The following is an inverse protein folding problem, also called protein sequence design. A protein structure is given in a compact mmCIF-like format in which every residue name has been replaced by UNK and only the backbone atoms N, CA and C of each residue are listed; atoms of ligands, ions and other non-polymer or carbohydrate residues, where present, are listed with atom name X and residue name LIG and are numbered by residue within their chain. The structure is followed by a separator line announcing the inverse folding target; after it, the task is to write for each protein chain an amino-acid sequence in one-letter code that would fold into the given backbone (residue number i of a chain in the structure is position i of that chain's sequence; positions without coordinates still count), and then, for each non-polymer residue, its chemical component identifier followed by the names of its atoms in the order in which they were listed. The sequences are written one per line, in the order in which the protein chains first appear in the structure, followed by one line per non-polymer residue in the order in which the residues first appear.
data_IF_666252784549
#
_entry.id   IF_666252784549
#
_cell.length_a   1.000
_cell.length_b   1.000
_cell.length_c   1.000
_cell.angle_alpha   90.00
_cell.angle_beta   90.00
_cell.angle_gamma   90.00
#
_symmetry.space_group_name_H-M   'P 1'
#
loop_
_entity.id
_entity.type
_entity.pdbx_description
1 polymer ?
#
# COMPACT_ATOMS: atom_id res chain seq x y z
N UNK A 1 16.09 -3.87 10.26
CA UNK A 1 15.28 -3.89 10.07
C UNK A 1 14.94 -3.41 8.36
N UNK A 2 14.01 -4.08 7.72
CA UNK A 2 13.91 -3.51 6.16
C UNK A 2 12.99 -2.86 5.96
N UNK A 3 13.01 -1.63 5.45
CA UNK A 3 11.65 -0.51 5.66
C UNK A 3 10.55 -1.06 4.63
N UNK A 4 10.89 -1.31 3.63
CA UNK A 4 10.60 -1.72 2.52
C UNK A 4 8.89 -2.79 2.92
N UNK A 5 9.99 -4.01 4.13
CA UNK A 5 9.21 -5.08 4.77
C UNK A 5 7.66 -4.54 5.46
N UNK A 6 8.05 -3.53 6.13
CA UNK A 6 7.33 -2.67 7.26
C UNK A 6 6.32 -1.65 6.78
N UNK A 7 6.43 -1.37 5.62
CA UNK A 7 5.50 -0.68 4.66
C UNK A 7 4.50 -1.41 4.56
N UNK A 8 5.11 -2.77 3.76
CA UNK A 8 4.16 -3.76 2.95
C UNK A 8 3.16 -4.79 3.97
N UNK A 9 3.80 -4.74 5.46
CA UNK A 9 3.17 -5.18 6.35
C UNK A 9 1.70 -3.92 7.05
N UNK A 10 2.27 -2.80 7.32
CA UNK A 10 1.45 -2.09 7.56
C UNK A 10 -0.01 -1.58 6.33
N UNK A 11 0.32 -1.25 5.05
CA UNK A 11 -0.08 -1.31 4.05
C UNK A 11 -1.09 -2.47 4.22
N UNK A 12 -1.00 -3.86 4.18
CA UNK A 12 -1.71 -4.98 3.78
C UNK A 12 -2.84 -4.90 5.03
N UNK A 13 -2.54 -4.18 6.12
CA UNK A 13 -2.94 -4.23 7.57
C UNK A 13 -4.41 -3.05 7.73
N UNK A 14 -3.83 -2.03 6.65
CA UNK A 14 -4.83 -0.59 6.44
C UNK A 14 -5.68 -1.45 5.29
N UNK A 15 -5.02 -1.88 4.66
CA UNK A 15 -6.05 -2.29 3.18
C UNK A 15 -7.17 -3.44 3.84
N UNK A 16 -6.98 -4.27 4.88
CA UNK A 16 -7.35 -5.55 5.29
C UNK A 16 -8.65 -4.84 6.54
N UNK A 17 -8.33 -3.51 6.82
CA UNK A 17 -9.04 -3.18 8.02
C UNK A 17 -10.45 -2.25 7.64
N UNK A 18 -9.69 -1.85 5.89
CA UNK A 18 -11.32 -1.57 5.32
C UNK A 18 -11.80 -2.75 4.20
N UNK A 19 -11.90 -3.60 4.39
CA UNK A 19 -12.38 -4.86 3.66
C UNK A 19 -12.08 -5.06 2.11
N UNK A 20 -10.77 -3.97 2.14
CA UNK A 20 -10.26 -4.06 0.14
C UNK A 20 -9.63 -5.37 -0.11
N UNK A 21 -10.08 -5.61 -1.15
CA UNK A 21 -9.11 -6.45 -1.59
C UNK A 21 -7.82 -5.91 -2.07
N UNK A 22 -6.74 -6.83 -2.81
CA UNK A 22 -5.48 -6.31 -3.73
C UNK A 22 -5.98 -5.54 -5.17
N UNK A 23 -7.06 -6.09 -5.50
CA UNK A 23 -7.88 -5.71 -6.50
C UNK A 23 -8.20 -3.96 -6.82
N UNK A 24 -9.20 -4.18 -5.98
CA UNK A 24 -10.36 -3.11 -5.02
C UNK A 24 -9.44 -1.67 -4.67
N UNK A 25 -8.12 -2.17 -4.07
CA UNK A 25 -6.71 -0.79 -3.81
C UNK A 25 -6.27 -0.53 -4.95
N UNK A 26 -6.12 -1.51 -5.94
CA UNK A 26 -5.01 -1.03 -6.89
C UNK A 26 -5.75 -0.44 -7.97
N UNK A 27 -7.30 -0.26 -8.33
CA UNK A 27 -8.21 0.08 -8.93
C UNK A 27 -8.35 1.97 -8.54
N UNK A 28 -8.54 2.13 -6.72
CA UNK A 28 -8.58 3.06 -6.51
C UNK A 28 -7.33 4.34 -6.41
N UNK A 29 -6.17 3.57 -6.51
CA UNK A 29 -4.70 3.97 -6.80
C UNK A 29 -4.55 4.12 -7.95
N UNK A 30 -5.10 3.58 -9.27
CA UNK A 30 -5.08 3.84 -10.73
C UNK A 30 -3.89 3.07 -10.93
N UNK A 31 -3.43 1.73 -10.06
CA UNK A 31 -2.50 1.03 -10.17
C UNK A 31 -2.57 -0.65 -10.65
N UNK A 32 -1.67 -1.52 -10.92
CA UNK A 32 -1.78 -2.73 -11.41
C UNK A 32 -1.69 -3.24 -9.71
N UNK A 33 -2.74 -4.32 -9.77
CA UNK A 33 -2.85 -5.25 -8.58
C UNK A 33 -1.91 -6.02 -8.41
N UNK A 34 -0.70 -6.73 -9.38
CA UNK A 34 0.67 -7.06 -9.13
C UNK A 34 1.47 -5.98 -8.32
N UNK A 35 1.13 -4.62 -8.57
CA UNK A 35 2.46 -3.85 -8.13
C UNK A 35 1.75 -3.40 -6.46
N UNK A 36 0.52 -3.68 -5.97
CA UNK A 36 0.16 -3.22 -4.85
C UNK A 36 0.77 -4.69 -3.89
N UNK A 37 0.47 -5.47 -4.60
CA UNK A 37 0.92 -7.25 -4.16
C UNK A 37 2.59 -7.12 -4.30
N UNK A 38 2.79 -6.23 -4.81
CA UNK A 38 4.57 -6.60 -4.59
C UNK A 38 5.20 -5.52 -3.27
N UNK A 39 4.46 -4.37 -3.10
CA UNK A 39 4.80 -3.55 -1.83
C UNK A 39 4.18 -4.00 -0.81
N UNK A 40 3.26 -4.96 -0.94
CA UNK A 40 2.65 -5.97 0.76
C UNK A 40 3.71 -6.48 0.70
N UNK A 41 4.42 -7.68 -0.13
CA UNK A 41 5.20 -8.13 0.31
C UNK A 41 6.99 -7.79 0.43
N UNK A 42 6.85 -6.64 0.50
CA UNK A 42 8.31 -5.59 0.43
C UNK A 42 9.19 -6.12 -0.58
N UNK A 43 9.02 -6.51 -1.81
CA UNK A 43 9.54 -6.94 -2.87
C UNK A 43 9.50 -5.45 -3.90
N UNK A 44 8.86 -4.58 -3.99
CA UNK A 44 8.98 -3.06 -4.39
C UNK A 44 9.03 -1.87 -3.70
N UNK A 45 9.90 -1.10 -4.19
CA UNK A 45 10.09 0.23 -3.54
C UNK A 45 9.15 1.22 -4.50
N UNK A 46 8.24 1.55 -3.88
CA UNK A 46 7.69 2.80 -3.96
C UNK A 46 7.97 4.04 -3.88
N UNK A 47 8.09 4.85 -4.65
CA UNK A 47 8.16 6.13 -4.16
C UNK A 47 7.19 6.95 -3.17
N UNK A 48 7.74 7.78 -2.97
CA UNK A 48 6.70 8.77 -2.18
C UNK A 48 5.89 9.12 -2.06
N UNK A 49 5.30 9.56 -3.73
CA UNK A 49 4.32 9.81 -4.39
C UNK A 49 3.21 8.98 -4.54
N UNK A 50 3.95 7.70 -4.98
CA UNK A 50 2.90 6.44 -4.76
C UNK A 50 2.30 6.41 -3.02
N UNK A 51 3.58 6.00 -2.52
CA UNK A 51 2.71 6.15 -0.41
C UNK A 51 1.62 6.36 -0.86
N UNK A 52 1.67 8.49 -0.77
CA UNK A 52 1.05 9.31 -0.50
C UNK A 52 -0.58 8.31 -1.11
N UNK A 53 -0.66 8.49 -2.94
CA UNK A 53 -1.51 8.06 -3.66
C UNK A 53 -1.77 6.84 -3.33
N UNK A 54 -1.42 6.43 -2.27
CA UNK A 54 -2.25 4.68 -1.61
C UNK A 54 -2.86 5.48 -0.31
N UNK A 55 -2.14 6.01 0.59
CA UNK A 55 -2.78 6.63 1.45
C UNK A 55 -3.82 7.09 1.50
N UNK A 56 -4.07 8.08 0.56
CA UNK A 56 -5.11 8.86 -0.18
C UNK A 56 -6.13 8.01 -0.22
N UNK A 57 -6.04 6.55 -1.27
CA UNK A 57 -7.01 5.98 -1.62
C UNK A 57 -7.73 5.29 -0.34
N UNK A 58 -6.64 4.68 0.90
CA UNK A 58 -7.14 4.13 2.27
C UNK A 58 -7.64 5.40 2.96
N UNK A 59 -8.03 6.58 2.81
CA UNK A 59 -8.18 7.62 3.39
C UNK A 59 -7.49 7.80 5.20
N UNK A 60 -5.99 7.73 4.63
CA UNK A 60 -4.93 7.63 5.89
C UNK A 60 -3.77 8.72 5.51
N UNK A 61 -2.76 8.92 7.02
CA UNK A 61 -1.45 9.49 6.49
C UNK A 61 -0.77 9.05 5.56
N UNK A 62 0.42 9.19 4.72
CA UNK A 62 1.10 8.31 4.76
C UNK A 62 2.53 7.75 5.82
N UNK A 63 2.46 8.52 6.60
CA UNK A 63 2.88 7.94 8.05
C UNK A 63 2.35 6.85 8.42
N UNK A 64 1.11 6.63 8.64
CA UNK A 64 0.99 5.42 9.23
C UNK A 64 0.83 4.27 7.86
N UNK A 65 1.99 4.60 7.14
CA UNK A 65 2.49 3.07 6.14
C UNK A 65 3.65 3.37 6.82
N UNK A 66 4.67 3.44 7.54
CA UNK A 66 6.27 3.93 8.26
C UNK A 66 5.72 3.11 9.34
#
# INVERSE_FOLDING_TARGET
MDIQKTVGKNLARMRKKQGLSQEELAFRCDLHRTYISGIERGVRNPTIGILDKIAKALKIQAKDLL
#
